data_IF_404262224111
#
_entry.id   IF_404262224111
#
_cell.length_a   1.000
_cell.length_b   1.000
_cell.length_c   1.000
_cell.angle_alpha   90.00
_cell.angle_beta   90.00
_cell.angle_gamma   90.00
#
_symmetry.space_group_name_H-M   'P 1'
#
loop_
_entity.id
_entity.type
_entity.pdbx_description
1 polymer ?
#
# COMPACT_ATOMS: atom_id res chain seq x y z
N UNK A 1 -10.01 1.88 25.20
CA UNK A 1 -8.61 1.26 24.80
C UNK A 1 -9.05 0.40 23.86
N UNK A 2 -8.83 1.01 22.87
CA UNK A 2 -8.90 -0.30 21.56
C UNK A 2 -8.06 -0.50 20.64
N UNK A 3 -8.57 -2.27 20.75
CA UNK A 3 -7.09 -2.90 20.11
C UNK A 3 -6.54 -2.62 18.96
N UNK A 4 -5.67 -2.34 18.56
CA UNK A 4 -4.92 -1.89 17.35
C UNK A 4 -4.19 -2.68 16.61
N UNK A 5 -4.25 -4.04 17.33
CA UNK A 5 -3.46 -5.32 16.31
C UNK A 5 -4.55 -6.63 15.91
N UNK A 6 -4.21 -6.40 14.52
CA UNK A 6 -4.82 -7.91 13.79
C UNK A 6 -4.71 -9.19 14.53
N UNK A 7 -5.67 -9.89 14.40
CA UNK A 7 -5.38 -11.00 15.28
C UNK A 7 -4.91 -11.86 13.97
N UNK A 8 -3.66 -12.26 14.76
CA UNK A 8 -2.87 -13.18 14.02
C UNK A 8 -3.53 -14.74 14.38
N UNK A 9 -3.78 -15.80 13.20
CA UNK A 9 -4.29 -17.19 13.26
C UNK A 9 -3.23 -17.75 14.12
N UNK A 10 -3.42 -18.09 15.11
CA UNK A 10 -2.02 -18.99 16.07
C UNK A 10 -1.70 -20.24 15.15
N UNK A 11 -2.37 -20.84 14.42
CA UNK A 11 -1.99 -22.25 13.29
C UNK A 11 -1.10 -21.82 12.05
N UNK A 12 -1.53 -20.64 11.69
CA UNK A 12 -0.94 -20.30 10.43
C UNK A 12 -0.43 -18.96 10.62
N UNK A 13 -0.17 -18.07 11.61
CA UNK A 13 0.58 -16.55 11.88
C UNK A 13 0.30 -15.89 10.80
N UNK A 14 -0.53 -15.97 10.02
CA UNK A 14 -0.95 -14.92 9.18
C UNK A 14 -2.16 -14.19 9.64
N UNK A 15 -1.75 -12.71 9.48
CA UNK A 15 -3.44 -12.07 9.67
C UNK A 15 -4.48 -12.68 9.17
N UNK A 16 -5.89 -12.77 9.67
CA UNK A 16 -7.19 -13.37 9.15
C UNK A 16 -7.88 -12.38 8.89
N UNK A 17 -7.50 -11.54 7.54
CA UNK A 17 -7.93 -10.68 6.81
C UNK A 17 -8.90 -11.04 5.97
N UNK A 18 -10.33 -11.28 5.93
CA UNK A 18 -11.48 -11.94 5.00
C UNK A 18 -11.99 -11.09 4.22
N UNK A 19 -12.18 -9.86 4.23
CA UNK A 19 -12.71 -8.68 3.37
C UNK A 19 -11.85 -7.47 3.26
N UNK A 20 -12.17 -7.22 2.47
CA UNK A 20 -12.12 -5.05 2.45
C UNK A 20 -11.98 -4.25 2.70
N UNK A 21 -13.15 -4.74 3.92
CA UNK A 21 -13.77 -4.12 5.15
C UNK A 21 -12.84 -3.75 6.32
N UNK A 22 -12.35 -4.99 6.30
CA UNK A 22 -11.56 -5.07 7.80
C UNK A 22 -10.24 -4.72 7.41
N UNK A 23 -9.21 -4.77 6.18
CA UNK A 23 -8.26 -4.23 5.47
C UNK A 23 -8.59 -2.67 5.48
N UNK A 24 -10.08 -2.05 5.56
CA UNK A 24 -10.04 -0.26 5.26
C UNK A 24 -9.85 -0.19 6.44
N UNK A 25 -10.96 -1.02 8.07
CA UNK A 25 -10.76 -0.64 9.26
C UNK A 25 -9.03 -0.63 9.42
N UNK A 26 -8.14 -1.57 9.36
CA UNK A 26 -7.18 -2.12 9.97
C UNK A 26 -6.27 -0.38 9.48
N UNK A 27 -6.05 -0.48 7.95
CA UNK A 27 -5.77 0.64 7.64
C UNK A 27 -5.92 2.30 8.25
N UNK A 28 -7.02 2.27 8.49
CA UNK A 28 -7.80 3.48 8.99
C UNK A 28 -7.06 3.40 10.78
N UNK A 29 -6.46 2.44 11.46
CA UNK A 29 -6.30 2.55 12.71
C UNK A 29 -4.91 2.18 13.36
N UNK A 30 -3.78 2.02 12.37
CA UNK A 30 -2.51 2.23 12.37
C UNK A 30 -2.06 4.11 11.75
N UNK A 31 -0.84 3.84 12.33
CA UNK A 31 -0.25 4.92 11.96
C UNK A 31 -0.27 6.90 12.29
N UNK A 32 0.87 7.10 13.29
CA UNK A 32 1.21 8.79 13.31
C UNK A 32 1.78 9.49 12.80
N UNK A 33 1.59 9.40 11.36
CA UNK A 33 2.50 10.02 10.28
C UNK A 33 1.26 10.43 8.94
N UNK A 34 1.04 11.55 8.72
CA UNK A 34 0.17 12.51 7.65
C UNK A 34 0.16 11.31 6.60
N UNK A 35 1.41 11.13 5.92
CA UNK A 35 1.74 10.75 4.08
C UNK A 35 0.53 8.96 3.92
N UNK A 36 1.32 8.51 5.03
CA UNK A 36 0.68 7.12 5.28
C UNK A 36 -0.87 7.18 5.60
N UNK A 37 -1.39 8.12 6.20
CA UNK A 37 -2.77 8.17 6.22
C UNK A 37 -3.44 8.60 4.98
N UNK A 38 -3.16 9.37 4.42
CA UNK A 38 -3.41 9.90 3.13
C UNK A 38 -3.21 8.81 2.48
N UNK A 39 -2.02 7.95 1.79
CA UNK A 39 -1.82 6.79 1.18
C UNK A 39 -2.73 5.49 1.84
N UNK A 40 -3.00 5.30 2.99
CA UNK A 40 -4.25 4.59 3.75
C UNK A 40 -5.53 4.68 2.67
N UNK A 41 -5.93 6.16 2.89
CA UNK A 41 -7.16 6.76 2.80
C UNK A 41 -7.30 6.43 0.96
N UNK A 42 -6.19 7.04 0.10
CA UNK A 42 -6.36 7.05 -1.37
C UNK A 42 -6.24 5.41 -1.64
N UNK A 43 -5.70 4.19 -1.62
CA UNK A 43 -5.94 2.84 -1.38
C UNK A 43 -7.22 2.32 -1.15
N UNK A 44 -8.23 2.65 0.11
CA UNK A 44 -9.31 2.49 0.49
C UNK A 44 -9.92 2.76 -0.79
N UNK A 45 -9.92 4.08 -1.56
CA UNK A 45 -10.82 4.48 -2.73
C UNK A 45 -10.58 3.75 -3.43
N UNK A 46 -8.97 2.81 -4.23
CA UNK A 46 -9.12 1.96 -5.11
C UNK A 46 -9.79 0.68 -5.11
N UNK A 47 -9.43 0.20 -3.46
CA UNK A 47 -9.89 -0.71 -2.89
C UNK A 47 -11.70 -1.20 -3.33
N UNK A 48 -12.14 0.02 -3.10
CA UNK A 48 -14.13 0.37 -3.35
C UNK A 48 -13.99 0.13 -4.75
N UNK A 49 -13.31 0.84 -5.12
CA UNK A 49 -13.63 0.73 -7.03
C UNK A 49 -13.49 -0.47 -8.07
N UNK A 50 -12.54 -1.24 -7.41
CA UNK A 50 -12.13 -2.26 -7.87
C UNK A 50 -13.22 -3.78 -7.33
N UNK A 51 -13.68 -3.52 -6.40
CA UNK A 51 -14.66 -4.29 -5.68
C UNK A 51 -16.40 -3.68 -6.19
N UNK A 52 -16.51 -2.44 -6.93
CA UNK A 52 -17.42 -2.47 -7.58
C UNK A 52 -17.27 -3.08 -9.19
N UNK A 53 -16.39 -2.94 -9.77
CA UNK A 53 -15.99 -3.66 -10.90
C UNK A 53 -15.89 -5.35 -11.02
N UNK A 54 -15.67 -5.66 -9.99
CA UNK A 54 -15.33 -7.47 -10.07
C UNK A 54 -17.13 -7.74 -9.43
N UNK A 55 -17.79 -6.68 -8.57
CA UNK A 55 -18.89 -7.16 -8.50
C UNK A 55 -20.51 -7.24 -9.76
N UNK A 56 -19.99 -5.74 -10.34
CA UNK A 56 -20.51 -5.43 -11.33
C UNK A 56 -20.20 -6.82 -12.79
N UNK A 57 -18.62 -7.57 -12.61
CA UNK A 57 -18.49 -7.87 -13.88
C UNK A 57 -18.82 -9.78 -13.56
N UNK A 58 -19.31 -9.96 -11.88
CA UNK A 58 -19.88 -11.30 -11.91
C UNK A 58 -21.40 -10.98 -12.33
N UNK A 59 -22.11 -10.14 -11.88
CA UNK A 59 -23.57 -9.74 -12.27
C UNK A 59 -23.97 -9.00 -14.17
N UNK A 60 -23.19 -8.68 -14.85
CA UNK A 60 -22.97 -8.65 -16.02
C UNK A 60 -21.40 -8.30 -17.03
N UNK A 61 -21.75 -9.13 -17.56
CA UNK A 61 -20.29 -8.92 -18.71
C UNK A 61 -20.25 -8.40 -19.58
N UNK A 62 -20.95 -7.55 -19.75
CA UNK A 62 -21.41 -6.44 -21.01
C UNK A 62 -20.68 -5.20 -20.77
N UNK A 63 -19.39 -5.42 -22.13
CA UNK A 63 -18.53 -4.02 -21.55
C UNK A 63 -18.75 -2.49 -21.71
N UNK A 64 -20.28 -2.41 -22.20
CA UNK A 64 -20.96 -1.22 -22.23
C UNK A 64 -21.43 -0.75 -21.03
N UNK A 65 -21.38 -1.76 -19.69
CA UNK A 65 -21.85 -1.51 -18.70
C UNK A 65 -20.62 -1.47 -17.94
N UNK A 66 -19.71 -2.24 -18.13
CA UNK A 66 -18.23 -1.93 -17.37
C UNK A 66 -17.20 -1.15 -17.75
N UNK A 67 -17.70 -0.58 -19.00
CA UNK A 67 -16.23 0.47 -19.57
C UNK A 67 -16.43 1.83 -18.82
N UNK A 68 -17.26 2.40 -18.08
CA UNK A 68 -17.94 3.54 -17.46
C UNK A 68 -16.96 2.98 -16.05
N UNK A 69 -16.91 2.25 -15.36
CA UNK A 69 -16.58 2.21 -14.18
C UNK A 69 -15.07 1.95 -14.26
N UNK A 70 -14.31 1.38 -15.81
CA UNK A 70 -13.21 1.03 -15.63
C UNK A 70 -12.12 2.38 -15.98
N UNK A 71 -13.13 3.43 -16.96
CA UNK A 71 -12.88 4.89 -17.09
C UNK A 71 -12.46 5.63 -15.73
N UNK A 72 -13.86 5.54 -14.52
CA UNK A 72 -13.19 5.96 -13.14
C UNK A 72 -12.24 5.38 -12.68
N UNK A 73 -12.00 4.29 -13.03
CA UNK A 73 -11.11 3.42 -11.94
C UNK A 73 -9.40 3.99 -12.51
N UNK A 74 -9.13 4.43 -13.96
CA UNK A 74 -8.28 5.02 -14.42
C UNK A 74 -7.90 6.34 -13.94
N UNK A 75 -9.13 7.29 -13.85
CA UNK A 75 -9.05 8.76 -13.23
C UNK A 75 -8.03 8.30 -11.83
N UNK A 76 -9.05 7.15 -10.93
CA UNK A 76 -8.34 7.02 -9.67
C UNK A 76 -7.17 6.91 -9.77
N UNK A 77 -6.90 5.71 -10.39
CA UNK A 77 -5.44 5.13 -10.37
C UNK A 77 -3.81 6.46 -10.81
N UNK A 78 -4.76 7.30 -11.37
CA UNK A 78 -4.28 8.30 -12.24
C UNK A 78 -3.59 9.31 -10.80
N UNK A 79 -4.42 9.57 -10.38
CA UNK A 79 -4.69 10.65 -8.81
C UNK A 79 -3.77 9.75 -7.51
N UNK A 80 -4.65 8.41 -7.35
CA UNK A 80 -3.33 7.66 -6.38
C UNK A 80 -2.02 7.74 -6.51
N UNK A 81 -1.43 7.62 -8.03
CA UNK A 81 -0.43 7.85 -8.69
C UNK A 81 0.57 8.85 -8.34
N UNK A 82 -0.47 10.11 -8.25
CA UNK A 82 0.39 11.17 -8.06
C UNK A 82 0.16 11.91 -6.93
N UNK A 83 0.00 11.39 -5.97
CA UNK A 83 0.23 10.85 -4.35
C UNK A 83 1.04 10.31 -4.17
N UNK A 84 1.26 9.11 -4.51
CA UNK A 84 2.76 8.13 -4.43
C UNK A 84 3.74 8.59 -5.32
N UNK A 85 3.54 9.60 -6.36
CA UNK A 85 4.57 10.25 -6.87
C UNK A 85 5.26 11.73 -5.52
N UNK A 86 4.13 12.30 -4.97
CA UNK A 86 4.54 13.24 -4.04
C UNK A 86 4.89 13.02 -2.40
N UNK A 87 4.77 11.26 -2.62
CA UNK A 87 5.73 11.23 -1.23
C UNK A 87 6.84 11.80 -0.32
N UNK A 88 7.52 11.90 0.41
CA UNK A 88 8.53 12.52 1.21
C UNK A 88 9.33 11.64 0.37
N UNK A 89 10.91 11.58 0.72
CA UNK A 89 12.71 11.20 0.39
C UNK A 89 12.38 9.93 1.16
N UNK A 90 11.59 10.04 2.40
CA UNK A 90 11.84 8.57 3.13
C UNK A 90 11.08 7.53 2.52
N UNK A 91 10.15 7.55 1.98
CA UNK A 91 9.47 6.56 1.27
C UNK A 91 10.19 6.57 0.03
N UNK A 92 10.27 7.10 -1.00
CA UNK A 92 11.31 7.32 -1.74
C UNK A 92 12.50 6.04 -1.95
N UNK A 93 13.34 6.50 -0.83
CA UNK A 93 14.10 5.29 -0.60
C UNK A 93 14.28 3.68 0.12
N UNK A 94 12.60 3.83 0.24
CA UNK A 94 12.61 2.30 0.43
C UNK A 94 12.35 1.17 -1.03
N UNK A 95 12.81 0.03 -1.18
CA UNK A 95 12.72 -0.48 -1.93
C UNK A 95 11.17 -0.98 -3.16
N UNK A 96 10.02 -1.11 -1.76
CA UNK A 96 8.76 -1.42 -1.94
C UNK A 96 8.48 -0.23 -2.74
N UNK A 97 8.66 0.80 -3.17
CA UNK A 97 8.12 2.54 -3.56
C UNK A 97 8.50 2.34 -5.03
N UNK A 98 9.67 1.80 -5.62
CA UNK A 98 9.62 1.19 -7.17
C UNK A 98 8.76 0.09 -7.52
N UNK A 99 8.83 -0.99 -6.61
CA UNK A 99 7.94 -2.19 -7.02
C UNK A 99 6.20 -1.51 -7.21
N UNK A 100 6.24 -0.87 -6.05
CA UNK A 100 4.26 0.20 -6.50
C UNK A 100 4.52 0.60 -7.27
N UNK A 101 5.17 1.65 -7.33
CA UNK A 101 4.85 2.34 -9.01
C UNK A 101 4.68 1.59 -10.04
N UNK A 102 5.34 0.47 -10.19
CA UNK A 102 5.93 -0.43 -11.48
C UNK A 102 4.30 -1.25 -11.40
N UNK A 103 4.06 -1.69 -10.29
CA UNK A 103 2.50 -2.46 -10.58
C UNK A 103 1.04 -1.10 -10.70
N UNK A 104 1.19 -0.42 -10.17
CA UNK A 104 0.53 1.05 -10.82
C UNK A 104 0.56 1.08 -11.94
N UNK A 105 1.38 1.00 -12.69
CA UNK A 105 1.81 1.18 -14.09
C UNK A 105 1.00 0.35 -14.64
N UNK A 106 1.32 -1.13 -14.35
CA UNK A 106 1.20 -1.92 -15.22
C UNK A 106 -0.47 -2.57 -15.08
N UNK A 107 -1.28 -1.52 -14.06
CA UNK A 107 -2.24 -2.11 -13.92
C UNK A 107 -3.12 -1.17 -14.73
N UNK A 108 -2.83 -0.04 -15.19
CA UNK A 108 -3.57 0.76 -15.60
C UNK A 108 -3.01 0.47 -16.85
N UNK A 109 -2.18 -0.25 -17.63
CA UNK A 109 -1.91 -0.29 -18.86
C UNK A 109 -2.83 -1.06 -19.37
N UNK A 110 -3.07 -2.48 -18.39
CA UNK A 110 -4.02 -3.82 -18.55
C UNK A 110 -5.40 -3.36 -19.07
N UNK A 111 -5.59 -2.25 -17.93
CA UNK A 111 -7.04 -1.58 -17.90
C UNK A 111 -7.24 -0.66 -19.67
N UNK A 112 -6.50 0.35 -20.14
CA UNK A 112 -6.59 0.35 -20.85
C UNK A 112 -6.66 -0.35 -21.93
N UNK A 113 -5.36 -1.19 -21.98
CA UNK A 113 -5.98 -2.61 -22.96
C UNK A 113 -6.87 -3.05 -23.33
N UNK A 114 -7.50 -3.27 -22.27
CA UNK A 114 -9.18 -3.80 -22.60
C UNK A 114 -10.00 -3.43 -22.65
N UNK A 115 -10.48 -1.46 -22.16
CA UNK A 115 -10.88 -0.48 -22.89
C UNK A 115 -10.39 -0.78 -24.54
N UNK A 116 -9.77 -0.73 -24.95
CA UNK A 116 -9.21 -0.98 -26.34
C UNK A 116 -9.36 -2.09 -27.00
N UNK A 117 -9.51 -3.21 -26.74
CA UNK A 117 -10.05 -4.75 -27.27
C UNK A 117 -11.38 -4.86 -27.30
N UNK A 118 -11.72 -4.25 -28.22
CA UNK A 118 -13.31 -4.14 -28.08
C UNK A 118 -14.04 -4.87 -29.31
N UNK A 119 -12.97 -6.33 -29.26
CA UNK A 119 -13.33 -7.75 -30.47
C UNK A 119 -15.05 -8.21 -29.35
N UNK A 120 -16.12 -7.89 -29.66
CA UNK A 120 -17.26 -8.56 -29.04
C UNK A 120 -17.90 -7.39 -28.09
N UNK A 121 -19.03 -7.86 -27.66
CA UNK A 121 -20.02 -7.16 -26.75
C UNK A 121 -19.54 -7.77 -25.17
N UNK A 122 -19.44 -8.63 -24.82
CA UNK A 122 -18.98 -9.18 -23.49
C UNK A 122 -17.67 -9.43 -23.57
N UNK A 123 -17.36 -9.33 -22.22
CA UNK A 123 -16.17 -10.18 -21.47
C UNK A 123 -15.94 -11.19 -21.11
N UNK A 124 -14.75 -11.68 -21.02
CA UNK A 124 -14.49 -13.22 -21.26
C UNK A 124 -14.18 -13.35 -19.70
N UNK A 125 -14.39 -14.45 -19.30
CA UNK A 125 -13.94 -14.88 -17.93
C UNK A 125 -12.67 -15.25 -17.40
N UNK A 126 -12.02 -14.85 -18.51
CA UNK A 126 -10.69 -15.23 -18.03
C UNK A 126 -10.08 -14.02 -17.85
N UNK A 127 -10.15 -13.00 -18.18
CA UNK A 127 -10.01 -11.56 -18.85
C UNK A 127 -10.74 -11.00 -16.88
N UNK A 128 -11.85 -11.65 -16.29
CA UNK A 128 -12.14 -11.28 -15.13
C UNK A 128 -11.39 -11.88 -13.75
N UNK A 129 -10.89 -12.77 -14.13
CA UNK A 129 -9.97 -13.55 -13.19
C UNK A 129 -8.33 -13.36 -13.24
N UNK A 130 -8.16 -12.38 -14.50
CA UNK A 130 -6.75 -11.70 -14.63
C UNK A 130 -6.98 -10.19 -13.71
N UNK A 131 -8.44 -9.82 -14.22
CA UNK A 131 -8.23 -8.54 -13.28
C UNK A 131 -8.19 -8.46 -11.74
N UNK A 132 -9.32 -8.95 -11.25
CA UNK A 132 -9.21 -9.41 -9.88
C UNK A 132 -7.96 -9.98 -9.05
N UNK A 133 -6.68 -10.67 -10.11
CA UNK A 133 -5.57 -11.01 -9.36
C UNK A 133 -4.67 -10.39 -9.70
N UNK A 134 -5.19 -9.22 -10.72
CA UNK A 134 -3.75 -7.74 -10.64
C UNK A 134 -4.03 -6.97 -9.71
N UNK A 135 -5.41 -6.71 -9.70
CA UNK A 135 -6.14 -5.60 -9.00
C UNK A 135 -5.67 -6.07 -7.42
N UNK A 136 -5.46 -7.64 -7.17
CA UNK A 136 -5.05 -7.66 -5.29
C UNK A 136 -3.57 -7.57 -5.02
N UNK A 137 -2.80 -8.55 -6.09
CA UNK A 137 -1.71 -7.69 -6.59
C UNK A 137 -1.03 -6.10 -6.39
N UNK A 138 -1.83 -5.65 -6.44
CA UNK A 138 -1.32 -3.94 -6.68
C UNK A 138 -1.48 -3.34 -5.43
N UNK A 139 -2.78 -3.78 -4.43
CA UNK A 139 -3.36 -3.68 -3.40
C UNK A 139 -2.23 -4.14 -2.68
N UNK A 140 -1.81 -5.11 -2.45
CA UNK A 140 -0.78 -5.71 -1.35
C UNK A 140 0.48 -5.33 -2.02
N UNK A 141 0.84 -5.14 -2.88
CA UNK A 141 2.09 -3.90 -3.33
C UNK A 141 2.24 -2.88 -2.10
N UNK A 142 0.88 -2.14 -2.30
CA UNK A 142 0.58 -0.89 -1.56
C UNK A 142 0.59 -0.98 0.09
N UNK A 143 0.41 -2.07 0.08
CA UNK A 143 0.00 -2.18 1.81
C UNK A 143 1.71 -3.06 1.92
N UNK A 144 2.05 -3.37 1.23
CA UNK A 144 3.70 -3.87 1.61
C UNK A 144 4.70 -2.88 1.92
N UNK A 145 4.07 -1.42 1.10
CA UNK A 145 4.95 -0.03 0.86
C UNK A 145 4.59 0.75 2.32
N UNK A 146 3.09 0.26 3.21
CA UNK A 146 2.83 1.33 3.82
C UNK A 146 3.91 0.48 5.29
N UNK A 147 3.67 -0.90 5.24
CA UNK A 147 4.01 -2.07 6.16
C UNK A 147 5.84 -1.41 6.46
N UNK A 148 6.52 -1.53 5.36
CA UNK A 148 7.72 -0.96 5.47
C UNK A 148 8.50 0.19 5.84
N UNK A 149 7.66 0.83 5.54
CA UNK A 149 7.62 2.40 5.72
C UNK A 149 7.43 2.86 7.45
N UNK A 150 6.18 2.35 7.81
CA UNK A 150 5.68 1.96 9.51
C UNK A 150 7.04 1.10 10.01
N UNK A 151 7.76 0.07 9.88
CA UNK A 151 8.36 -0.78 10.40
C UNK A 151 10.23 -0.08 10.07
N UNK A 152 10.68 0.53 9.44
CA UNK A 152 11.47 1.42 9.00
C UNK A 152 11.34 2.88 10.27
N UNK A 153 10.53 3.38 10.17
CA UNK A 153 10.33 4.35 10.76
C UNK A 153 10.40 4.02 12.01
N UNK A 154 9.96 2.95 12.79
CA UNK A 154 9.87 2.47 13.91
C UNK A 154 11.13 1.76 14.38
N UNK A 155 11.89 1.70 13.48
CA UNK A 155 13.48 1.16 13.68
C UNK A 155 14.23 2.97 13.80
N UNK A 156 14.22 3.74 13.04
CA UNK A 156 14.64 4.77 13.15
C UNK A 156 14.65 5.84 14.75
N UNK A 157 13.09 5.78 14.84
CA UNK A 157 12.81 6.28 16.53
C UNK A 157 13.51 5.49 17.81
N UNK A 158 13.41 4.18 17.42
CA UNK A 158 13.78 3.55 18.71
C UNK A 158 15.51 3.29 17.97
N UNK A 159 16.29 3.50 17.15
CA UNK A 159 17.69 3.92 17.18
C UNK A 159 17.83 5.66 18.09
N UNK A 160 16.78 6.49 17.71
CA UNK A 160 17.30 7.50 17.71
C UNK A 160 16.99 8.20 19.60
N UNK A 161 16.37 6.89 20.20
CA UNK A 161 15.70 6.70 21.56
C UNK A 161 17.23 6.30 21.93
N UNK A 162 17.57 4.48 21.82
CA UNK A 162 18.79 4.05 22.26
C UNK A 162 20.26 5.06 22.08
N UNK A 163 20.39 5.64 21.26
CA UNK A 163 21.08 7.30 20.77
C UNK A 163 20.95 8.19 21.32
N UNK A 164 20.06 8.78 22.28
CA UNK A 164 19.65 9.16 23.65
C UNK A 164 19.82 9.16 24.69
N UNK A 165 19.78 7.39 24.85
CA UNK A 165 19.64 7.12 26.29
C UNK A 165 21.16 6.45 26.72
N UNK A 166 22.07 6.13 25.90
CA UNK A 166 23.39 6.31 26.63
C UNK A 166 24.34 6.18 25.06
N UNK A 167 25.67 6.70 25.13
CA UNK A 167 26.55 6.37 24.37
C UNK A 167 27.00 6.39 25.40
N UNK A 168 27.86 4.99 25.66
CA UNK A 168 28.86 4.98 26.48
C UNK A 168 29.97 5.06 25.74
N UNK A 169 29.99 4.96 24.91
CA UNK A 169 31.02 5.56 23.67
C UNK A 169 31.79 6.66 23.64
N UNK A 170 30.61 7.66 23.47
CA UNK A 170 31.10 9.35 23.97
C UNK A 170 31.39 9.49 25.07
N UNK A 171 30.99 9.12 26.17
CA UNK A 171 31.38 8.84 27.49
C UNK A 171 32.97 8.28 27.40
N UNK A 172 33.51 6.87 27.16
CA UNK A 172 34.90 6.57 27.12
C UNK A 172 35.37 7.81 26.45
N UNK A 173 34.94 8.14 24.65
CA UNK A 173 36.02 9.09 24.27
C UNK A 173 36.28 10.62 24.84
N UNK A 174 35.09 11.44 25.57
CA UNK A 174 35.05 12.11 26.80
C UNK A 174 36.35 11.94 27.76
N UNK A 175 35.99 10.84 28.46
CA UNK A 175 36.85 10.21 29.70
C UNK A 175 38.68 9.88 28.85
N UNK A 176 38.47 9.40 27.82
CA UNK A 176 39.99 9.34 27.47
C UNK A 176 40.51 10.71 26.93
N UNK A 177 39.93 11.60 26.60
CA UNK A 177 40.36 13.10 25.52
C UNK A 177 40.79 14.03 27.49
N UNK A 178 40.17 13.40 28.43
CA UNK A 178 40.30 14.59 29.28
C UNK A 178 41.40 13.70 29.62
N UNK A 179 42.23 12.52 30.32
CA UNK A 179 43.14 11.91 30.44
C UNK A 179 44.80 12.00 30.01
N UNK A 180 44.05 12.74 28.85
CA UNK A 180 45.51 13.23 28.01
C UNK A 180 45.57 15.23 27.89
N UNK A 181 44.71 15.86 28.35
CA UNK A 181 44.89 17.30 28.90
C UNK A 181 45.52 17.55 30.35
N UNK A 182 45.12 16.47 31.44
CA UNK A 182 45.86 15.87 33.03
C UNK A 182 47.46 15.51 32.76
#
# INVERSE_FOLDING_TARGET
>A
MTHSRLQIDPSTLLPSINTFGELSHFLRSAVADEEALQLGESMSTLASHIEAIVAGLKLNTDKGYIAPMLMDLMDNLREHRALVIGLSAAWRGLYEYASYLQVLNNFRMLIGQWLLQSKGKKIDGVVVSDFELIAWRTLGEGMLLIDMYDQWRGQELQDSTLGQLNDPRLDRARNWWDKLRG
#
